data_IF_032447324764
#
_entry.id   IF_032447324764
#
_cell.length_a   1.000
_cell.length_b   1.000
_cell.length_c   1.000
_cell.angle_alpha   90.00
_cell.angle_beta   90.00
_cell.angle_gamma   90.00
#
_symmetry.space_group_name_H-M   'P 1'
#
loop_
_entity.id
_entity.type
_entity.pdbx_description
1 polymer ?
#
# COMPACT_ATOMS: atom_id res chain seq x y z
N UNK A 1 -12.41 9.18 17.78
CA UNK A 1 -11.54 9.13 17.83
C UNK A 1 -10.51 7.73 17.83
N UNK A 2 -9.99 7.35 17.49
CA UNK A 2 -9.25 5.42 16.92
C UNK A 2 -8.24 5.64 17.05
N UNK A 3 -7.44 4.62 18.27
CA UNK A 3 -6.29 4.73 18.64
C UNK A 3 -5.66 3.51 18.17
N UNK A 4 -4.83 3.41 17.29
CA UNK A 4 -3.56 2.46 16.89
C UNK A 4 -2.23 2.58 17.29
N UNK A 5 -1.66 1.05 17.02
CA UNK A 5 -0.27 1.53 17.68
C UNK A 5 0.14 1.31 16.03
N UNK A 6 1.12 2.14 15.80
CA UNK A 6 2.04 2.82 14.91
C UNK A 6 3.33 1.72 14.63
N UNK A 7 3.43 1.85 13.39
CA UNK A 7 5.32 0.86 13.24
C UNK A 7 5.45 1.72 11.63
N UNK A 8 6.46 2.64 12.95
CA UNK A 8 7.22 3.74 12.51
C UNK A 8 8.37 2.74 10.62
N UNK A 9 8.24 2.90 9.47
CA UNK A 9 9.25 2.49 8.53
C UNK A 9 9.56 3.17 8.20
N UNK A 10 10.86 2.75 6.70
CA UNK A 10 11.15 3.61 5.79
C UNK A 10 10.26 3.07 4.49
N UNK A 11 9.07 3.39 4.65
CA UNK A 11 8.18 2.77 3.81
C UNK A 11 6.69 3.82 3.58
N UNK A 12 6.09 2.99 2.35
CA UNK A 12 4.73 3.92 2.39
C UNK A 12 3.89 2.32 2.11
N UNK A 13 2.90 2.52 2.66
CA UNK A 13 1.84 1.56 2.43
C UNK A 13 0.70 1.84 1.34
N UNK A 14 0.13 1.49 0.72
CA UNK A 14 -0.83 1.74 -0.25
C UNK A 14 -1.83 0.56 0.42
N UNK A 15 -3.47 0.98 0.41
CA UNK A 15 -4.78 0.12 0.40
C UNK A 15 -4.27 -0.91 -0.65
N UNK A 16 -4.70 -1.94 -0.38
CA UNK A 16 -4.50 -3.83 -0.96
C UNK A 16 -3.16 -3.70 -1.39
N UNK A 17 -2.50 -3.24 -0.70
CA UNK A 17 -1.28 -3.49 -1.56
C UNK A 17 -0.75 -4.73 0.22
N UNK A 18 0.08 -5.78 -0.37
CA UNK A 18 0.70 -6.67 0.80
C UNK A 18 1.94 -6.65 1.09
N UNK A 19 2.45 -6.37 1.80
CA UNK A 19 3.76 -6.36 2.63
C UNK A 19 4.24 -7.45 3.64
N UNK A 20 5.72 -8.07 2.94
CA UNK A 20 6.10 -9.18 3.55
C UNK A 20 6.50 -8.35 5.46
N UNK A 21 6.71 -8.53 6.04
CA UNK A 21 7.52 -8.35 7.80
C UNK A 21 8.32 -9.39 8.38
N UNK A 22 9.47 -9.06 8.90
CA UNK A 22 10.07 -9.99 9.42
C UNK A 22 9.85 -9.11 10.85
N UNK A 23 9.36 -9.53 11.92
CA UNK A 23 9.10 -8.84 13.50
C UNK A 23 9.96 -9.71 14.48
N UNK A 24 11.17 -9.07 14.90
CA UNK A 24 11.71 -9.37 15.59
C UNK A 24 11.72 -8.42 16.79
N UNK A 25 12.28 -7.55 17.04
CA UNK A 25 11.59 -6.43 17.94
C UNK A 25 10.62 -6.79 19.28
N UNK A 26 10.90 -6.78 20.18
CA UNK A 26 9.75 -7.22 21.47
C UNK A 26 8.97 -6.07 21.35
N UNK A 27 9.04 -4.83 21.26
CA UNK A 27 7.35 -4.13 20.90
C UNK A 27 6.89 -4.33 19.89
N UNK A 28 7.59 -4.78 18.94
CA UNK A 28 6.37 -5.44 17.92
C UNK A 28 5.79 -6.52 17.36
N UNK A 29 6.96 -7.56 18.73
CA UNK A 29 6.17 -8.84 18.58
C UNK A 29 4.89 -8.74 19.10
N UNK A 30 4.69 -7.87 20.50
CA UNK A 30 3.89 -7.69 21.07
C UNK A 30 2.19 -6.91 20.70
N UNK A 31 3.00 -5.77 20.10
CA UNK A 31 1.86 -5.38 18.76
C UNK A 31 1.15 -6.27 17.74
N UNK A 32 2.23 -7.18 17.51
CA UNK A 32 1.73 -7.70 16.08
C UNK A 32 0.75 -9.35 16.56
N UNK A 33 1.29 -9.75 18.29
CA UNK A 33 0.38 -10.74 18.99
C UNK A 33 -1.18 -10.42 18.93
N UNK A 34 -1.43 -9.07 19.26
CA UNK A 34 -2.27 -8.44 20.23
C UNK A 34 -3.05 -8.20 18.38
N UNK A 35 -2.66 -7.87 17.47
CA UNK A 35 -3.15 -7.67 16.28
C UNK A 35 -3.68 -9.21 15.70
N UNK A 36 -2.96 -10.05 15.90
CA UNK A 36 -3.28 -11.08 15.47
C UNK A 36 -4.65 -12.03 15.99
N UNK A 37 -4.27 -11.43 17.38
CA UNK A 37 -5.16 -12.21 18.95
C UNK A 37 -6.67 -11.61 18.71
N UNK A 38 -6.81 -10.39 18.45
CA UNK A 38 -7.99 -9.37 18.18
C UNK A 38 -8.42 -9.17 16.90
N UNK A 39 -7.99 -9.40 16.04
CA UNK A 39 -8.27 -9.22 14.85
C UNK A 39 -7.86 -7.53 14.74
N UNK A 40 -6.68 -6.96 15.57
CA UNK A 40 -7.26 -5.31 15.81
C UNK A 40 -6.41 -4.71 14.51
N UNK A 41 -6.40 -3.89 13.77
CA UNK A 41 -5.56 -3.13 12.85
C UNK A 41 -4.21 -2.95 13.50
N UNK A 42 -2.67 -1.92 12.84
CA UNK A 42 -2.26 -1.92 12.99
C UNK A 42 -1.35 -0.53 11.82
N UNK A 43 -0.95 0.74 12.00
CA UNK A 43 -0.57 1.45 11.08
C UNK A 43 0.83 1.51 10.61
N UNK A 44 1.06 2.15 9.56
CA UNK A 44 2.23 1.92 9.00
C UNK A 44 2.59 3.00 8.38
N UNK A 45 3.33 4.15 9.07
CA UNK A 45 4.04 5.47 8.78
C UNK A 45 5.07 5.03 7.88
N UNK A 46 5.57 6.68 7.74
CA UNK A 46 6.78 6.71 6.85
C UNK A 46 7.85 7.19 8.02
N UNK A 47 8.71 6.84 8.28
CA UNK A 47 9.62 7.27 8.89
C UNK A 47 10.45 7.64 8.26
N UNK A 48 11.09 8.90 8.50
CA UNK A 48 12.27 9.77 7.61
C UNK A 48 13.27 10.13 8.66
N UNK A 49 13.96 9.21 8.67
CA UNK A 49 15.07 10.46 9.89
C UNK A 49 14.85 10.29 11.14
N UNK A 50 13.89 9.90 11.77
CA UNK A 50 13.62 9.88 12.93
C UNK A 50 12.04 11.00 13.05
N UNK A 51 11.66 11.49 12.25
CA UNK A 51 10.05 12.22 12.35
C UNK A 51 9.73 10.88 11.49
N UNK A 52 8.12 11.40 11.64
CA UNK A 52 7.28 10.19 11.63
C UNK A 52 5.92 10.74 10.95
N UNK A 53 5.87 10.46 9.91
CA UNK A 53 4.69 11.45 9.00
C UNK A 53 3.43 11.56 9.55
N UNK A 54 2.49 12.30 9.27
CA UNK A 54 1.32 12.11 10.05
C UNK A 54 -0.03 11.69 8.90
N UNK A 55 0.28 11.19 7.79
CA UNK A 55 -0.26 10.13 6.69
C UNK A 55 0.39 8.53 6.86
N UNK A 56 -0.05 7.81 6.88
CA UNK A 56 -0.02 6.16 7.04
C UNK A 56 -1.32 5.75 6.33
N UNK A 57 -1.21 4.19 6.43
CA UNK A 57 -1.88 3.24 5.63
C UNK A 57 -2.13 2.22 7.32
N UNK A 58 -3.25 1.93 7.02
CA UNK A 58 -3.61 0.55 8.54
C UNK A 58 -3.42 -0.73 7.89
N UNK A 59 -2.83 -1.79 8.30
CA UNK A 59 -2.78 -2.82 7.66
C UNK A 59 -3.14 -4.02 9.01
N UNK A 60 -3.97 -5.21 8.21
CA UNK A 60 -4.14 -6.32 8.92
C UNK A 60 -3.08 -7.40 8.62
N UNK A 61 -2.58 -7.99 9.31
CA UNK A 61 -1.99 -9.88 9.41
C UNK A 61 -2.57 -10.72 8.86
N UNK A 62 -2.54 -10.82 7.12
CA UNK A 62 -3.44 -11.64 6.69
C UNK A 62 -2.68 -12.76 6.21
N UNK A 63 -1.92 -13.28 6.42
CA UNK A 63 -0.72 -14.35 6.53
C UNK A 63 0.69 -14.40 7.38
N UNK A 64 0.19 -15.36 8.50
CA UNK A 64 1.64 -16.17 8.93
C UNK A 64 2.16 -16.95 8.15
N UNK A 65 3.36 -16.95 7.54
CA UNK A 65 4.40 -17.40 7.47
C UNK A 65 5.15 -18.38 7.88
N UNK A 66 5.29 -18.06 9.45
CA UNK A 66 6.44 -18.38 10.05
C UNK A 66 5.72 -17.74 11.60
N UNK A 67 6.14 -18.78 12.62
CA UNK A 67 6.04 -18.31 14.06
C UNK A 67 7.37 -18.85 14.63
N UNK A 68 8.01 -18.22 15.14
CA UNK A 68 9.51 -18.55 15.80
C UNK A 68 9.24 -19.39 17.11
N UNK A 69 10.18 -19.49 17.45
CA UNK A 69 9.93 -20.37 19.41
C UNK A 69 10.67 -19.08 20.32
N UNK A 70 11.27 -18.21 19.59
CA UNK A 70 12.06 -16.94 20.09
C UNK A 70 10.41 -15.81 20.15
N UNK A 71 9.22 -15.72 19.23
CA UNK A 71 8.51 -14.87 19.04
C UNK A 71 8.71 -14.30 18.13
N UNK A 72 9.85 -14.20 17.65
CA UNK A 72 9.55 -13.55 16.18
C UNK A 72 8.39 -14.34 15.18
N UNK A 73 8.24 -13.21 13.89
CA UNK A 73 6.95 -13.23 12.90
C UNK A 73 7.55 -13.68 11.72
N UNK A 74 7.66 -14.66 10.25
CA UNK A 74 7.40 -13.85 9.24
C UNK A 74 6.25 -13.58 9.36
N UNK A 75 5.57 -13.01 7.93
CA UNK A 75 3.98 -12.46 7.98
C UNK A 75 3.72 -11.85 6.86
N UNK A 76 2.36 -11.60 6.37
CA UNK A 76 2.06 -10.78 4.91
C UNK A 76 1.50 -10.05 5.73
N UNK A 77 1.31 -8.66 5.88
CA UNK A 77 0.06 -7.54 6.32
C UNK A 77 -0.46 -6.98 4.92
N UNK A 78 -1.61 -6.81 5.09
CA UNK A 78 -2.39 -5.91 3.38
C UNK A 78 -2.58 -4.58 3.92
N UNK A 79 -2.26 -3.42 3.32
CA UNK A 79 -3.00 -2.14 3.15
C UNK A 79 -4.17 -2.50 3.59
N UNK A 80 -5.02 -1.39 4.29
CA UNK A 80 -6.45 -1.38 3.97
C UNK A 80 -7.18 -0.31 4.16
N UNK A 81 -6.63 1.14 4.81
CA UNK A 81 -7.63 1.54 4.87
C UNK A 81 -6.37 2.94 5.21
N UNK A 82 -6.56 4.23 4.61
CA UNK A 82 -5.25 5.42 4.91
C UNK A 82 -6.02 5.99 6.18
N UNK A 83 -4.85 7.28 6.69
CA UNK A 83 -5.05 7.60 7.96
C UNK A 83 -4.18 8.44 7.97
N UNK A 84 -4.97 10.06 8.78
CA UNK A 84 -4.11 11.18 9.09
C UNK A 84 -4.04 10.74 10.82
N UNK A 85 -3.02 10.87 11.35
CA UNK A 85 -2.45 11.24 12.51
C UNK A 85 -2.79 12.16 13.10
N UNK A 86 -3.61 12.56 13.95
CA UNK A 86 -3.93 13.85 14.47
C UNK A 86 -3.23 14.11 15.91
N UNK A 87 -2.92 13.03 16.68
CA UNK A 87 -1.63 12.59 18.22
C UNK A 87 -1.47 11.91 17.68
N UNK A 88 0.15 11.79 18.24
CA UNK A 88 0.83 10.52 18.80
C UNK A 88 1.37 10.61 20.28
N UNK A 89 1.52 9.39 20.67
CA UNK A 89 2.46 9.91 22.06
C UNK A 89 3.10 8.32 22.11
N UNK A 90 4.41 8.13 22.63
CA UNK A 90 5.35 7.23 22.24
C UNK A 90 5.24 6.21 23.97
N UNK A 91 4.20 5.28 24.11
CA UNK A 91 4.33 4.19 25.40
C UNK A 91 5.16 2.83 25.38
N UNK A 92 5.44 2.29 26.31
CA UNK A 92 6.53 1.54 26.30
C UNK A 92 7.28 1.12 24.71
N UNK A 93 8.15 1.93 24.64
CA UNK A 93 8.80 2.18 23.09
C UNK A 93 7.79 1.90 21.74
N UNK A 94 6.62 2.12 21.83
CA UNK A 94 5.64 1.59 20.81
C UNK A 94 4.93 2.83 20.48
N UNK A 95 4.71 3.43 19.42
CA UNK A 95 4.04 4.65 18.91
C UNK A 95 2.66 4.24 19.07
N UNK A 96 1.25 5.00 20.05
CA UNK A 96 0.33 4.71 19.40
C UNK A 96 -0.24 6.55 18.77
N UNK A 97 -1.07 5.74 18.13
CA UNK A 97 -1.56 7.46 16.95
C UNK A 97 -2.75 7.78 17.31
N UNK A 98 -3.41 8.76 17.90
CA UNK A 98 -4.88 8.97 17.47
C UNK A 98 -4.84 9.31 16.39
N UNK A 99 -5.81 8.85 15.16
CA UNK A 99 -6.07 8.93 13.77
C UNK A 99 -7.12 8.84 13.57
N UNK A 100 -7.49 9.36 12.35
CA UNK A 100 -8.97 10.01 11.43
C UNK A 100 -8.87 9.32 10.18
N UNK A 101 -9.71 8.10 9.61
CA UNK A 101 -9.67 7.23 8.63
C UNK A 101 -9.95 8.60 7.46
N UNK A 102 -9.17 8.51 6.27
CA UNK A 102 -9.54 9.15 5.27
C UNK A 102 -10.41 8.24 4.32
N UNK A 103 -11.42 9.03 4.55
CA UNK A 103 -12.75 8.32 3.74
C UNK A 103 -12.49 8.66 1.99
N UNK A 104 -12.80 7.08 1.32
CA UNK A 104 -12.84 6.86 0.16
C UNK A 104 -14.00 7.15 -0.18
N UNK A 105 -14.37 8.93 -1.13
CA UNK A 105 -15.88 8.75 -1.23
C UNK A 105 -15.98 8.37 -2.60
N UNK A 106 -16.92 7.77 -2.80
CA UNK A 106 -17.58 6.76 -3.99
C UNK A 106 -17.65 7.84 -5.35
N UNK A 107 -17.19 7.01 -6.39
CA UNK A 107 -16.67 7.99 -7.17
C UNK A 107 -18.03 8.45 -8.36
N UNK A 108 -18.64 9.51 -8.20
CA UNK A 108 -19.50 10.36 -8.63
C UNK A 108 -18.99 10.47 -10.51
N UNK A 109 -18.32 10.00 -10.51
CA UNK A 109 -18.07 9.93 -12.19
C UNK A 109 -17.23 8.61 -13.13
N UNK A 110 -18.65 8.15 -13.45
CA UNK A 110 -18.10 6.64 -13.93
C UNK A 110 -16.75 7.26 -15.39
N UNK A 111 -17.07 7.98 -16.05
CA UNK A 111 -15.96 8.52 -17.45
C UNK A 111 -14.66 7.94 -16.91
N UNK A 112 -14.30 8.93 -15.50
CA UNK A 112 -12.59 8.97 -14.84
C UNK A 112 -12.60 7.32 -14.66
N UNK A 113 -13.14 6.97 -14.18
CA UNK A 113 -12.85 5.46 -13.94
C UNK A 113 -12.26 4.56 -15.05
N UNK A 114 -13.22 4.62 -16.00
CA UNK A 114 -13.13 3.69 -17.58
C UNK A 114 -12.47 4.31 -18.12
N UNK A 115 -11.72 5.75 -18.25
CA UNK A 115 -10.58 6.18 -18.73
C UNK A 115 -9.67 5.78 -18.14
N UNK A 116 -9.28 5.56 -16.79
CA UNK A 116 -8.12 4.70 -16.10
C UNK A 116 -8.31 2.89 -16.12
N UNK A 117 -9.32 2.68 -16.32
CA UNK A 117 -9.63 1.35 -16.67
C UNK A 117 -9.19 0.70 -17.80
N UNK A 118 -9.75 1.77 -19.21
CA UNK A 118 -8.99 1.06 -20.11
C UNK A 118 -7.27 1.70 -20.71
N UNK A 119 -7.15 2.78 -20.21
CA UNK A 119 -5.42 2.74 -19.75
C UNK A 119 -4.69 1.68 -19.32
N UNK A 120 -5.13 1.12 -18.10
CA UNK A 120 -4.41 0.02 -17.28
C UNK A 120 -4.49 -1.06 -18.07
N UNK A 121 -5.71 -1.29 -18.79
CA UNK A 121 -5.94 -2.31 -20.00
C UNK A 121 -4.43 -2.41 -20.84
N UNK A 122 -4.24 -0.96 -21.25
CA UNK A 122 -3.59 -0.65 -22.53
C UNK A 122 -2.24 -1.04 -22.35
N UNK A 123 -1.62 -0.25 -20.57
CA UNK A 123 -0.45 -0.95 -19.88
C UNK A 123 -0.03 -2.22 -19.81
N UNK A 124 -1.60 -3.18 -19.38
CA UNK A 124 -0.70 -4.48 -19.51
C UNK A 124 -0.83 -5.21 -20.41
N UNK A 125 -1.43 -4.49 -21.84
CA UNK A 125 -1.04 -5.38 -22.96
C UNK A 125 0.19 -5.15 -23.52
N UNK A 126 0.62 -3.77 -23.17
CA UNK A 126 2.11 -3.40 -23.96
C UNK A 126 3.08 -4.21 -22.52
N UNK A 127 2.74 -4.70 -21.55
CA UNK A 127 3.79 -5.26 -20.56
C UNK A 127 3.59 -6.83 -21.30
N UNK A 128 3.11 -7.35 -21.93
CA UNK A 128 2.45 -8.65 -22.68
C UNK A 128 1.94 -9.37 -21.42
N UNK A 129 1.26 -8.79 -20.32
CA UNK A 129 -0.26 -9.67 -19.44
C UNK A 129 -1.18 -9.31 -20.16
N UNK A 130 -1.73 -9.81 -21.19
CA UNK A 130 -2.76 -10.58 -22.10
C UNK A 130 -4.01 -11.48 -21.39
N UNK A 131 -3.33 -12.15 -20.11
CA UNK A 131 -4.39 -12.85 -19.27
C UNK A 131 -5.58 -12.77 -18.57
N UNK A 132 -6.55 -12.27 -18.61
CA UNK A 132 -7.73 -12.68 -17.85
C UNK A 132 -8.27 -10.99 -17.42
N UNK A 133 -8.65 -10.19 -18.34
CA UNK A 133 -8.60 -9.06 -18.11
C UNK A 133 -9.85 -8.28 -17.81
N UNK A 134 -10.78 -9.62 -17.62
CA UNK A 134 -11.98 -9.11 -16.46
C UNK A 134 -11.67 -9.25 -15.53
N UNK A 135 -10.96 -9.89 -14.75
CA UNK A 135 -10.77 -9.80 -13.32
C UNK A 135 -10.18 -7.81 -13.33
N UNK A 136 -9.43 -7.13 -14.21
CA UNK A 136 -9.20 -5.97 -13.84
C UNK A 136 -10.65 -4.89 -14.29
N UNK A 137 -11.13 -5.64 -14.86
CA UNK A 137 -12.14 -4.42 -15.38
C UNK A 137 -13.28 -4.22 -14.34
N UNK A 138 -13.19 -5.03 -13.02
CA UNK A 138 -14.25 -5.18 -11.92
C UNK A 138 -13.18 -4.38 -10.79
N UNK A 139 -12.55 -3.61 -11.21
CA UNK A 139 -11.45 -2.82 -9.95
C UNK A 139 -12.15 -1.09 -10.15
N UNK A 140 -12.68 -0.83 -9.64
CA UNK A 140 -13.52 0.51 -8.97
C UNK A 140 -13.25 1.43 -8.11
N UNK A 141 -11.75 0.94 -7.25
CA UNK A 141 -10.75 1.97 -6.90
C UNK A 141 -9.46 2.30 -7.19
N UNK A 142 -9.31 3.46 -7.05
CA UNK A 142 -7.73 4.09 -7.29
C UNK A 142 -6.79 2.43 -6.94
N UNK A 143 -6.78 2.85 -5.76
CA UNK A 143 -5.73 2.02 -4.72
C UNK A 143 -5.37 0.65 -5.86
N UNK A 144 -6.61 -0.16 -6.26
CA UNK A 144 -6.90 -1.06 -6.82
C UNK A 144 -5.95 -1.28 -8.31
N UNK A 145 -5.81 -0.56 -9.08
CA UNK A 145 -5.17 -0.13 -10.22
C UNK A 145 -3.17 -0.21 -10.01
N UNK A 146 -2.80 -0.03 -8.73
CA UNK A 146 -1.48 -0.08 -8.61
C UNK A 146 -0.97 -1.24 -7.78
N UNK A 147 -1.77 -2.16 -7.62
CA UNK A 147 -1.83 -3.57 -6.85
C UNK A 147 -0.26 -4.69 -7.83
N UNK A 148 0.43 -4.52 -7.66
CA UNK A 148 1.77 -5.31 -8.36
C UNK A 148 2.47 -4.21 -8.65
N UNK A 149 2.65 -3.36 -9.15
CA UNK A 149 3.12 -2.57 -9.30
C UNK A 149 3.92 -1.60 -8.37
N UNK A 150 5.32 -1.42 -8.87
CA UNK A 150 6.40 -0.77 -7.76
C UNK A 150 6.42 0.71 -7.94
N UNK A 151 6.11 1.17 -6.74
CA UNK A 151 6.06 2.50 -7.49
C UNK A 151 7.76 3.39 -6.33
N UNK A 152 7.83 4.02 -6.45
CA UNK A 152 8.84 4.91 -5.81
C UNK A 152 8.50 5.77 -4.28
N UNK A 153 8.64 5.62 -3.49
CA UNK A 153 8.36 6.30 -1.91
C UNK A 153 7.48 7.36 -2.60
N UNK A 154 8.44 8.26 -3.16
CA UNK A 154 7.24 9.94 -3.39
C UNK A 154 6.54 9.88 -4.10
N UNK A 155 6.04 8.69 -5.11
CA UNK A 155 5.01 8.34 -5.86
C UNK A 155 4.07 8.18 -5.24
N UNK A 156 4.07 6.50 -4.03
CA UNK A 156 3.25 6.62 -3.32
C UNK A 156 2.75 7.33 -2.15
N UNK A 157 3.96 8.20 -1.91
CA UNK A 157 3.34 9.48 -0.22
C UNK A 157 2.25 10.47 -1.29
N UNK A 158 2.58 10.83 -2.65
CA UNK A 158 1.88 11.81 -3.04
C UNK A 158 0.31 10.89 -3.55
N UNK A 159 0.23 9.74 -3.64
CA UNK A 159 -1.04 9.31 -4.22
C UNK A 159 -1.34 9.44 -2.33
N UNK A 160 -0.83 9.08 -1.54
CA UNK A 160 -1.65 8.76 0.11
C UNK A 160 -2.32 10.29 0.12
N UNK A 161 -1.37 10.98 -0.05
CA UNK A 161 -2.20 12.40 0.13
C UNK A 161 -3.25 13.32 -0.54
N UNK A 162 -3.80 12.31 -1.53
CA UNK A 162 -5.32 12.86 -2.57
C UNK A 162 -5.90 12.03 -1.55
N UNK A 163 -6.77 13.27 -1.51
CA UNK A 163 -7.96 12.78 -0.64
C UNK A 163 -8.62 12.31 -1.46
N UNK A 164 -9.08 13.14 -2.54
CA UNK A 164 -10.69 12.83 -3.66
C UNK A 164 -10.08 11.29 -4.52
N UNK A 165 -11.25 10.43 -4.56
CA UNK A 165 -10.90 9.44 -5.31
C UNK A 165 -10.57 10.02 -6.77
N UNK A 166 -10.95 10.88 -7.24
CA UNK A 166 -11.12 11.22 -8.60
C UNK A 166 -9.70 11.82 -9.19
N UNK A 167 -9.49 12.83 -8.10
CA UNK A 167 -8.41 13.36 -8.14
C UNK A 167 -6.67 12.16 -8.17
N UNK A 168 -7.44 11.22 -6.92
CA UNK A 168 -6.77 10.20 -7.26
C UNK A 168 -6.30 9.40 -8.71
N UNK A 169 -7.57 8.87 -9.50
CA UNK A 169 -7.68 8.49 -10.70
C UNK A 169 -6.94 9.34 -11.61
N UNK A 170 -7.11 10.51 -11.66
CA UNK A 170 -6.56 11.34 -12.40
C UNK A 170 -4.72 11.20 -12.50
N UNK A 171 -4.76 11.20 -11.42
CA UNK A 171 -3.26 11.46 -11.32
C UNK A 171 -2.48 9.98 -11.51
N UNK A 172 -3.31 8.90 -11.39
CA UNK A 172 -2.91 7.47 -11.34
C UNK A 172 -2.98 7.33 -13.58
N UNK A 173 -3.94 7.93 -13.79
CA UNK A 173 -3.79 8.72 -15.44
C UNK A 173 -2.73 8.46 -16.11
N UNK A 174 -2.30 9.69 -15.28
CA UNK A 174 -1.18 10.43 -15.74
C UNK A 174 0.35 9.77 -15.76
N UNK A 175 0.49 9.13 -14.87
CA UNK A 175 1.40 8.20 -14.64
C UNK A 175 1.10 6.98 -15.51
N UNK A 176 0.16 6.05 -16.00
CA UNK A 176 0.16 5.45 -16.89
C UNK A 176 0.54 6.38 -18.30
N UNK A 177 0.06 7.08 -18.54
CA UNK A 177 0.66 7.56 -19.86
C UNK A 177 1.64 7.97 -19.67
N UNK A 178 2.87 8.41 -18.75
CA UNK A 178 3.96 8.49 -19.16
C UNK A 178 4.79 7.10 -18.86
N UNK A 179 4.32 6.00 -18.77
CA UNK A 179 4.44 4.61 -18.73
C UNK A 179 4.61 4.56 -20.20
N UNK A 180 3.27 4.41 -20.84
CA UNK A 180 2.74 4.22 -22.07
C UNK A 180 3.69 4.95 -23.15
N UNK A 181 4.23 6.28 -22.85
CA UNK A 181 5.32 7.03 -23.70
C UNK A 181 6.68 6.56 -23.70
N UNK A 182 7.12 5.65 -22.66
CA UNK A 182 8.25 4.95 -22.83
C UNK A 182 8.71 4.36 -23.48
N UNK A 183 9.71 4.27 -24.39
CA UNK A 183 10.42 2.92 -24.90
C UNK A 183 10.09 1.88 -24.42
N UNK A 184 9.50 0.89 -24.14
CA UNK A 184 10.02 -0.99 -23.58
C UNK A 184 11.46 -1.08 -23.98
N UNK A 185 12.29 -0.88 -23.12
CA UNK A 185 13.98 -1.77 -23.30
C UNK A 185 13.24 -3.39 -22.52
N UNK A 186 13.28 -4.27 -23.99
CA UNK A 186 13.09 -5.32 -23.58
C UNK A 186 14.11 -5.87 -23.16
N UNK A 187 14.47 -6.28 -21.88
CA UNK A 187 15.95 -7.02 -21.69
C UNK A 187 15.79 -8.31 -22.13
N UNK A 188 16.62 -8.29 -22.96
CA UNK A 188 16.90 -9.68 -24.07
C UNK A 188 17.29 -10.37 -22.53
N UNK A 189 17.50 -11.35 -22.06
CA UNK A 189 17.81 -12.53 -21.40
C UNK A 189 18.60 -13.20 -22.03
N UNK A 190 20.49 -12.86 -22.15
CA UNK A 190 21.40 -13.08 -22.56
C UNK A 190 21.13 -14.52 -21.84
N UNK A 191 20.92 -15.45 -22.39
CA UNK A 191 21.39 -16.99 -22.22
C UNK A 191 22.48 -17.17 -21.55
N UNK A 192 23.71 -17.51 -20.52
CA UNK A 192 24.83 -18.55 -20.73
C UNK A 192 24.96 -18.81 -21.88
N UNK A 193 26.06 -18.74 -22.61
CA UNK A 193 26.85 -19.35 -23.75
C UNK A 193 27.20 -20.41 -22.51
N UNK A 194 27.07 -21.51 -22.63
CA UNK A 194 28.37 -22.84 -22.07
C UNK A 194 29.66 -22.80 -22.28
#
# INVERSE_FOLDING_TARGET
MIKIPLFPLNIVVLPFEEVPLHIFEPRYKKMIKESIENDTPFGIVLNNNGSIDNIGCSLRVTKIIKHYKTGEYDLIATGNKCFQVLDKVKKEDLWIGDIEYMDTPIIENDKILKLVQNKYLELLTKLGNDENFEIYLEREISFQFLIGITLPLDLKRNILLLENESERLLYINDLFDNVLSQPIHKQENESPKD
#
